data_IF_875056996847
#
_entry.id   IF_875056996847
#
_cell.length_a   1.000
_cell.length_b   1.000
_cell.length_c   1.000
_cell.angle_alpha   90.00
_cell.angle_beta   90.00
_cell.angle_gamma   90.00
#
_symmetry.space_group_name_H-M   'P 1'
#
loop_
_entity.id
_entity.type
_entity.pdbx_description
1 polymer ?
#
# COMPACT_ATOMS: atom_id res chain seq x y z
N UNK A 1 28.80 -66.75 -14.69
CA UNK A 1 27.96 -65.78 -14.94
C UNK A 1 27.58 -65.02 -16.14
N UNK A 2 26.90 -64.70 -17.01
CA UNK A 2 26.90 -63.82 -18.09
C UNK A 2 27.06 -62.29 -17.44
N UNK A 3 28.32 -61.79 -17.35
CA UNK A 3 28.82 -60.83 -16.90
C UNK A 3 28.36 -59.70 -18.30
N UNK A 4 28.11 -59.69 -19.28
CA UNK A 4 27.76 -59.06 -20.40
C UNK A 4 26.26 -58.66 -20.72
N UNK A 5 25.49 -59.85 -20.01
CA UNK A 5 24.30 -59.98 -20.33
C UNK A 5 23.82 -59.13 -18.63
N UNK A 6 24.18 -59.10 -17.50
CA UNK A 6 23.67 -58.47 -15.81
C UNK A 6 24.27 -57.04 -16.33
N UNK A 7 25.44 -56.47 -17.10
CA UNK A 7 25.77 -55.24 -17.12
C UNK A 7 24.72 -54.39 -18.20
N UNK A 8 24.48 -55.03 -19.46
CA UNK A 8 23.14 -54.39 -20.32
C UNK A 8 22.23 -54.42 -19.65
N UNK A 9 21.91 -55.92 -18.81
CA UNK A 9 20.27 -55.39 -18.64
C UNK A 9 20.16 -54.03 -17.12
N UNK A 10 21.11 -54.41 -16.41
CA UNK A 10 21.32 -52.92 -15.34
C UNK A 10 21.48 -51.68 -16.39
N UNK A 11 21.92 -51.76 -17.48
CA UNK A 11 22.20 -50.13 -18.09
C UNK A 11 21.26 -49.75 -18.84
N UNK A 12 19.92 -50.55 -19.19
CA UNK A 12 18.98 -50.63 -19.96
C UNK A 12 17.48 -50.27 -19.36
N UNK A 13 18.00 -51.00 -17.66
CA UNK A 13 16.67 -50.56 -16.92
C UNK A 13 17.37 -49.45 -16.29
N UNK A 14 18.38 -49.14 -16.07
CA UNK A 14 18.88 -47.81 -16.00
C UNK A 14 18.38 -46.49 -16.32
N UNK A 15 18.81 -46.73 -17.52
CA UNK A 15 18.07 -45.99 -18.63
C UNK A 15 16.97 -45.43 -18.80
N UNK A 16 15.90 -46.98 -18.77
CA UNK A 16 14.50 -46.61 -19.00
C UNK A 16 14.35 -45.76 -17.51
N UNK A 17 14.80 -45.83 -16.07
CA UNK A 17 14.41 -45.24 -15.49
C UNK A 17 14.30 -43.70 -15.59
N UNK A 18 15.93 -42.84 -15.89
CA UNK A 18 16.26 -42.10 -16.31
C UNK A 18 15.37 -41.88 -16.88
N UNK A 19 14.96 -42.30 -18.57
CA UNK A 19 13.78 -41.81 -19.32
C UNK A 19 13.11 -40.93 -18.49
N UNK A 20 12.32 -42.04 -17.93
CA UNK A 20 10.83 -41.66 -16.90
C UNK A 20 10.99 -40.72 -16.23
N UNK A 21 11.73 -40.71 -15.48
CA UNK A 21 12.19 -39.49 -14.22
C UNK A 21 12.25 -37.95 -15.13
N UNK A 22 13.43 -38.13 -16.19
CA UNK A 22 14.36 -36.72 -16.85
C UNK A 22 12.31 -36.26 -17.61
N UNK A 23 11.61 -37.11 -18.43
CA UNK A 23 10.46 -36.47 -18.95
C UNK A 23 9.67 -36.07 -17.97
N UNK A 24 9.42 -36.20 -16.97
CA UNK A 24 8.40 -35.90 -15.60
C UNK A 24 8.86 -34.40 -15.00
N UNK A 25 10.50 -34.63 -14.87
CA UNK A 25 11.10 -33.36 -14.23
C UNK A 25 11.04 -32.48 -15.55
N UNK A 26 11.38 -32.62 -16.76
CA UNK A 26 11.35 -31.44 -17.84
C UNK A 26 10.26 -30.77 -17.78
N UNK A 27 9.01 -31.82 -18.05
CA UNK A 27 7.89 -31.45 -18.40
C UNK A 27 7.21 -30.35 -16.82
N UNK A 28 7.67 -30.71 -15.71
CA UNK A 28 7.58 -30.01 -14.32
C UNK A 28 8.19 -28.44 -14.79
N UNK A 29 9.35 -28.67 -15.65
CA UNK A 29 10.47 -27.17 -15.20
C UNK A 29 9.54 -26.53 -15.99
N UNK A 30 8.65 -27.17 -17.44
CA UNK A 30 8.39 -26.24 -18.26
C UNK A 30 6.82 -25.59 -18.31
N UNK A 31 6.47 -26.46 -17.20
CA UNK A 31 5.14 -26.17 -16.55
C UNK A 31 5.40 -24.72 -15.37
N UNK A 32 6.48 -24.68 -14.84
CA UNK A 32 6.68 -24.17 -14.34
C UNK A 32 7.27 -22.52 -14.10
N UNK A 33 7.84 -22.63 -15.29
CA UNK A 33 8.01 -21.34 -16.62
C UNK A 33 7.17 -20.79 -17.41
N UNK A 34 5.92 -21.99 -17.44
CA UNK A 34 4.92 -20.98 -17.83
C UNK A 34 4.00 -20.19 -16.97
N UNK A 35 3.98 -20.67 -15.94
CA UNK A 35 3.23 -20.33 -15.05
C UNK A 35 4.07 -18.94 -14.34
N UNK A 36 5.54 -19.05 -13.74
CA UNK A 36 5.55 -18.23 -13.60
C UNK A 36 6.00 -16.49 -14.96
N UNK A 37 6.13 -17.03 -16.28
CA UNK A 37 5.42 -16.42 -17.07
C UNK A 37 4.23 -15.03 -16.53
N UNK A 38 3.39 -16.32 -16.70
CA UNK A 38 2.13 -15.52 -16.34
C UNK A 38 2.13 -14.99 -15.02
N UNK A 39 2.62 -15.19 -14.12
CA UNK A 39 2.21 -14.48 -12.76
C UNK A 39 3.65 -13.24 -13.02
N UNK A 40 4.58 -13.35 -13.63
CA UNK A 40 5.08 -11.75 -13.91
C UNK A 40 4.05 -11.10 -14.72
N UNK A 41 3.73 -11.19 -15.84
CA UNK A 41 2.84 -10.71 -16.72
C UNK A 41 1.48 -9.81 -15.49
N UNK A 42 1.47 -10.24 -14.78
CA UNK A 42 0.38 -10.61 -13.83
C UNK A 42 0.45 -9.34 -12.78
N UNK A 43 1.57 -9.33 -12.35
CA UNK A 43 3.06 -8.13 -11.64
C UNK A 43 2.91 -6.81 -12.45
N UNK A 44 3.19 -6.88 -13.42
CA UNK A 44 3.47 -5.55 -14.26
C UNK A 44 1.78 -5.52 -14.36
N UNK A 45 0.98 -5.63 -14.87
CA UNK A 45 -0.60 -5.64 -15.08
C UNK A 45 -1.02 -5.08 -13.86
N UNK A 46 -0.81 -5.47 -12.30
CA UNK A 46 -1.10 -4.94 -10.96
C UNK A 46 -0.33 -3.44 -11.03
N UNK A 47 0.80 -3.29 -11.40
CA UNK A 47 1.79 -2.41 -11.23
C UNK A 47 0.68 -1.30 -12.39
N UNK A 48 0.84 -1.46 -13.57
CA UNK A 48 0.07 -0.27 -14.21
C UNK A 48 -1.23 -0.23 -13.89
N UNK A 49 -2.30 -1.14 -13.30
CA UNK A 49 -3.33 -0.52 -12.49
C UNK A 49 -3.37 0.42 -11.08
N UNK A 50 -2.61 -0.06 -10.49
CA UNK A 50 -1.87 0.98 -8.97
C UNK A 50 -1.45 1.98 -9.77
N UNK A 51 -0.74 2.24 -10.48
CA UNK A 51 -0.42 3.65 -11.51
C UNK A 51 -1.62 3.94 -11.58
N UNK A 52 -2.41 3.86 -12.42
CA UNK A 52 -3.64 4.48 -12.88
C UNK A 52 -4.48 5.12 -12.20
N UNK A 53 -4.56 3.98 -10.53
CA UNK A 53 -5.53 4.40 -9.50
C UNK A 53 -4.32 5.71 -8.81
N UNK A 54 -3.36 5.14 -8.78
CA UNK A 54 -2.93 7.07 -8.19
C UNK A 54 -3.32 8.03 -9.35
N UNK A 55 -3.37 7.97 -10.32
CA UNK A 55 -3.17 9.26 -11.55
C UNK A 55 -4.52 9.44 -11.06
N UNK A 56 -5.50 8.43 -11.31
CA UNK A 56 -7.05 9.08 -10.81
C UNK A 56 -7.20 9.64 -9.60
N UNK A 57 -6.58 9.45 -8.58
CA UNK A 57 -6.47 9.83 -6.61
C UNK A 57 -6.09 11.28 -7.17
N UNK A 58 -4.76 11.24 -8.05
CA UNK A 58 -4.32 12.85 -8.01
C UNK A 58 -5.42 13.83 -9.02
N UNK A 59 -6.22 12.94 -9.84
CA UNK A 59 -7.17 14.16 -10.60
C UNK A 59 -8.63 14.28 -10.00
N UNK A 60 -8.62 13.50 -8.73
CA UNK A 60 -9.80 13.88 -7.78
C UNK A 60 -9.18 15.46 -7.26
N UNK A 61 -10.24 16.42 -6.92
CA UNK A 61 -10.66 17.47 -6.00
C UNK A 61 -10.07 17.91 -4.66
N UNK A 62 -9.62 16.81 -4.14
CA UNK A 62 -9.83 16.52 -2.64
C UNK A 62 -9.45 17.83 -1.75
N UNK A 63 -8.97 18.62 -2.24
CA UNK A 63 -8.36 19.94 -1.52
C UNK A 63 -9.07 21.32 -1.73
N UNK A 64 -9.81 20.89 -3.11
CA UNK A 64 -10.92 22.14 -3.20
C UNK A 64 -12.67 21.07 -2.10
N UNK A 65 -13.22 20.01 -2.35
CA UNK A 65 -13.84 19.44 -1.60
C UNK A 65 -13.20 19.90 0.12
N UNK A 66 -12.20 19.43 0.42
CA UNK A 66 -11.54 19.67 1.71
C UNK A 66 -12.10 20.82 2.56
N UNK A 67 -11.13 22.36 1.60
CA UNK A 67 -11.59 23.58 1.94
C UNK A 67 -13.06 23.64 1.99
N UNK A 68 -13.61 23.74 0.87
CA UNK A 68 -15.18 23.98 1.11
C UNK A 68 -16.04 23.35 2.10
N UNK A 69 -15.27 21.76 2.62
CA UNK A 69 -16.56 21.76 3.29
C UNK A 69 -16.01 22.12 4.85
N UNK A 70 -14.62 22.43 5.08
CA UNK A 70 -13.89 23.26 6.15
C UNK A 70 -14.44 24.34 6.62
N UNK A 71 -14.68 25.24 5.61
CA UNK A 71 -15.91 26.57 5.60
C UNK A 71 -16.97 26.28 6.84
N UNK A 72 -17.73 25.05 5.22
CA UNK A 72 -19.10 25.49 5.77
C UNK A 72 -18.99 24.70 7.30
N UNK A 73 -17.90 24.13 8.10
CA UNK A 73 -18.21 23.66 9.31
C UNK A 73 -17.90 24.34 10.14
N UNK A 74 -16.62 25.13 9.88
CA UNK A 74 -16.69 26.73 10.20
C UNK A 74 -17.45 27.85 10.45
N UNK A 75 -18.16 27.76 9.44
CA UNK A 75 -19.52 28.77 10.01
C UNK A 75 -20.06 28.12 10.45
N UNK A 76 -20.76 26.97 10.79
CA UNK A 76 -21.91 26.31 11.65
C UNK A 76 -20.90 26.28 13.16
N UNK A 77 -19.62 25.95 13.47
CA UNK A 77 -18.67 26.57 14.55
C UNK A 77 -19.40 27.61 14.92
N UNK A 78 -18.87 28.65 14.04
CA UNK A 78 -19.19 29.95 14.90
C UNK A 78 -21.12 30.47 15.17
N UNK A 79 -21.79 29.72 14.23
CA UNK A 79 -23.02 30.03 14.49
C UNK A 79 -23.73 28.90 16.19
N UNK A 80 -22.85 27.83 16.19
CA UNK A 80 -22.86 27.00 17.54
C UNK A 80 -22.64 27.93 19.15
N UNK A 81 -21.48 28.85 18.60
CA UNK A 81 -20.63 29.09 19.50
C UNK A 81 -21.28 30.81 19.47
N UNK A 82 -22.04 31.96 19.36
CA UNK A 82 -23.06 32.43 19.02
C UNK A 82 -24.08 31.58 20.02
N UNK A 83 -24.52 30.86 20.11
CA UNK A 83 -25.87 29.99 20.74
C UNK A 83 -25.47 29.70 22.27
N UNK A 84 -24.32 29.66 22.20
CA UNK A 84 -23.11 28.33 23.33
C UNK A 84 -22.11 28.72 23.49
N UNK A 85 -21.18 30.18 24.29
CA UNK A 85 -20.12 30.66 24.37
C UNK A 85 -18.95 29.54 25.20
N UNK A 86 -19.54 28.38 25.86
CA UNK A 86 -18.54 27.75 26.88
C UNK A 86 -18.43 26.43 26.17
N UNK A 87 -18.72 26.10 25.00
CA UNK A 87 -17.95 25.27 23.89
C UNK A 87 -16.40 24.65 24.15
N UNK A 88 -16.29 23.57 24.55
CA UNK A 88 -14.88 22.97 24.42
C UNK A 88 -14.36 22.78 22.74
N UNK A 89 -13.50 23.22 22.36
CA UNK A 89 -13.10 23.04 20.91
C UNK A 89 -13.28 21.13 20.44
N UNK A 90 -12.98 20.08 21.88
CA UNK A 90 -13.32 18.72 21.41
C UNK A 90 -14.49 18.78 21.66
N UNK A 91 -15.26 19.23 21.83
CA UNK A 91 -16.89 19.18 22.14
C UNK A 91 -17.75 19.76 20.71
N UNK A 92 -16.84 20.92 20.32
CA UNK A 92 -17.50 21.45 19.09
C UNK A 92 -17.01 19.91 17.87
N UNK A 93 -15.65 19.75 17.76
CA UNK A 93 -15.71 18.94 17.01
C UNK A 93 -16.19 17.60 17.09
N UNK A 94 -16.72 17.18 18.22
CA UNK A 94 -17.89 15.59 18.47
C UNK A 94 -19.50 16.59 17.71
N UNK A 95 -19.56 17.57 17.52
CA UNK A 95 -20.76 18.31 17.11
C UNK A 95 -20.81 18.69 15.65
N UNK A 96 -19.88 18.79 15.12
CA UNK A 96 -19.61 19.19 13.22
C UNK A 96 -18.83 18.00 13.10
N UNK A 97 -19.60 17.54 11.84
CA UNK A 97 -19.10 16.83 10.63
C UNK A 97 -17.96 16.87 10.30
N UNK A 98 -16.60 16.94 10.15
CA UNK A 98 -15.74 17.92 9.74
C UNK A 98 -15.46 16.34 8.36
N UNK A 99 -15.19 17.01 7.01
CA UNK A 99 -14.74 15.50 6.46
C UNK A 99 -13.54 14.82 6.97
N UNK A 100 -13.76 13.76 6.54
CA UNK A 100 -12.69 12.16 6.89
C UNK A 100 -11.30 12.38 6.71
N UNK A 101 -11.16 13.51 5.17
CA UNK A 101 -9.60 13.65 5.15
C UNK A 101 -8.84 14.81 5.34
N UNK A 102 -9.49 15.52 6.45
CA UNK A 102 -8.57 16.26 7.08
C UNK A 102 -8.30 16.10 8.32
N UNK A 103 -6.95 16.45 8.61
CA UNK A 103 -6.73 15.89 10.03
C UNK A 103 -6.96 16.80 11.07
N UNK A 104 -7.28 15.39 11.97
CA UNK A 104 -7.95 16.21 13.28
C UNK A 104 -7.31 17.41 14.16
N UNK A 105 -5.54 17.32 13.98
CA UNK A 105 -5.07 18.14 14.72
C UNK A 105 -5.49 19.32 14.03
N UNK A 106 -6.08 19.83 12.60
CA UNK A 106 -6.00 20.83 11.65
C UNK A 106 -7.28 21.63 12.13
N UNK A 107 -8.46 20.55 12.18
CA UNK A 107 -9.30 20.92 12.61
C UNK A 107 -9.44 21.51 14.21
N UNK A 108 -8.99 21.19 15.17
CA UNK A 108 -8.93 21.47 16.30
C UNK A 108 -8.27 22.96 16.50
N UNK A 109 -6.88 22.98 15.82
CA UNK A 109 -6.57 24.50 15.98
C UNK A 109 -7.49 25.51 14.89
N UNK A 110 -8.01 24.95 14.21
CA UNK A 110 -9.40 25.93 13.56
C UNK A 110 -10.35 26.54 14.40
N UNK A 111 -10.95 25.53 15.24
CA UNK A 111 -12.12 25.97 16.21
C UNK A 111 -11.11 26.88 17.20
N UNK A 112 -9.97 26.53 17.67
CA UNK A 112 -9.21 27.15 18.52
C UNK A 112 -8.90 28.61 18.24
N UNK A 113 -8.32 28.64 17.34
CA UNK A 113 -8.14 30.21 16.28
C UNK A 113 -9.41 30.88 16.62
N UNK A 114 -10.65 30.58 15.94
CA UNK A 114 -12.12 31.19 15.97
C UNK A 114 -12.08 31.57 17.32
N UNK A 115 -12.40 30.71 18.58
CA UNK A 115 -12.18 30.97 19.92
C UNK A 115 -11.71 32.30 20.22
N UNK A 116 -10.42 31.83 20.19
CA UNK A 116 -9.45 33.14 20.59
C UNK A 116 -9.77 34.28 19.72
N UNK A 117 -10.11 34.31 18.38
CA UNK A 117 -11.11 35.36 17.60
C UNK A 117 -11.92 36.06 18.28
N UNK A 118 -12.67 35.62 18.77
CA UNK A 118 -13.67 36.00 19.63
C UNK A 118 -13.90 36.04 20.85
N UNK A 119 -12.72 35.77 21.59
CA UNK A 119 -12.07 36.59 23.04
C UNK A 119 -11.17 37.67 23.02
N UNK A 120 -11.13 37.93 22.05
CA UNK A 120 -10.30 39.17 21.76
C UNK A 120 -11.09 40.53 21.42
N UNK A 121 -12.31 39.59 20.71
CA UNK A 121 -13.40 40.92 20.35
C UNK A 121 -14.07 41.21 21.40
N UNK A 122 -14.64 40.36 22.37
CA UNK A 122 -15.01 40.76 23.73
C UNK A 122 -14.29 41.40 24.45
N UNK A 123 -13.40 40.72 24.41
CA UNK A 123 -11.91 41.73 25.44
C UNK A 123 -11.73 43.24 24.82
N UNK A 124 -11.87 43.46 23.55
CA UNK A 124 -11.88 44.84 23.13
C UNK A 124 -13.49 45.70 23.17
N UNK A 125 -14.23 44.88 22.94
CA UNK A 125 -15.71 45.48 23.71
C UNK A 125 -15.48 45.79 25.06
N UNK A 126 -15.18 45.38 25.90
CA UNK A 126 -15.13 45.64 27.00
C UNK A 126 -13.99 46.68 27.28
N UNK A 127 -13.16 46.58 27.12
CA UNK A 127 -12.11 47.90 26.86
C UNK A 127 -12.65 49.44 26.49
N UNK A 128 -13.69 49.35 25.27
CA UNK A 128 -14.03 49.97 24.50
C UNK A 128 -15.40 50.70 25.46
N UNK A 129 -15.93 49.67 26.57
CA UNK A 129 -17.34 50.09 27.37
C UNK A 129 -16.47 50.87 28.44
N UNK A 130 -15.51 50.49 29.19
CA UNK A 130 -15.05 50.65 30.60
C UNK A 130 -14.28 52.35 29.76
N UNK A 131 -13.33 51.93 28.70
CA UNK A 131 -13.71 53.91 28.55
C UNK A 131 -14.53 54.54 27.95
N UNK A 132 -15.89 54.32 27.64
CA UNK A 132 -16.75 55.06 27.65
C UNK A 132 -17.77 56.07 28.65
N UNK A 133 -17.24 54.65 29.71
CA UNK A 133 -17.62 54.91 31.06
C UNK A 133 -16.99 55.44 32.17
N UNK A 134 -15.49 55.25 31.81
CA UNK A 134 -15.10 56.67 32.71
C UNK A 134 -14.35 57.52 32.04
N UNK A 135 -14.89 58.00 30.27
CA UNK A 135 -15.44 59.23 29.61
C UNK A 135 -16.53 59.89 30.35
N UNK A 136 -17.80 59.08 30.27
CA UNK A 136 -19.18 59.28 31.06
C UNK A 136 -18.89 60.19 32.82
N UNK A 137 -17.98 59.43 33.34
CA UNK A 137 -17.63 59.57 34.95
C UNK A 137 -16.75 60.73 34.69
N UNK A 138 -15.81 61.07 33.80
CA UNK A 138 -14.96 62.39 33.82
C UNK A 138 -15.71 63.29 33.51
N UNK A 139 -16.88 63.64 32.54
CA UNK A 139 -17.83 64.76 32.26
C UNK A 139 -18.85 64.74 33.09
N UNK A 140 -19.41 63.63 33.72
CA UNK A 140 -19.66 63.65 35.21
C UNK A 140 -19.01 65.29 36.23
N UNK A 141 -17.85 64.41 36.01
CA UNK A 141 -17.23 65.19 37.40
C UNK A 141 -16.91 66.48 37.18
N UNK A 142 -16.65 66.98 35.54
CA UNK A 142 -17.08 68.09 35.75
C UNK A 142 -18.34 69.08 35.56
N UNK A 143 -19.53 68.20 35.21
CA UNK A 143 -20.14 69.49 35.79
C UNK A 143 -20.93 69.17 37.24
N UNK A 144 -20.61 68.38 38.21
CA UNK A 144 -20.52 68.83 39.26
C UNK A 144 -19.96 69.80 40.05
N UNK A 145 -18.67 70.33 39.15
CA UNK A 145 -17.74 71.95 39.47
C UNK A 145 -19.00 73.36 38.80
N UNK A 146 -19.41 72.56 37.99
CA UNK A 146 -20.67 73.76 37.47
C UNK A 146 -22.27 74.12 38.14
N UNK A 147 -22.18 73.87 38.99
CA UNK A 147 -23.86 74.59 39.89
C UNK A 147 -24.45 76.08 39.32
N UNK A 148 -25.33 75.13 38.81
CA UNK A 148 -26.36 76.66 38.93
C UNK A 148 -26.43 77.63 38.08
N UNK A 149 -26.52 77.77 36.69
CA UNK A 149 -27.32 78.67 36.17
C UNK A 149 -27.82 78.38 34.76
N UNK A 150 -29.17 77.22 34.77
CA UNK A 150 -30.05 78.05 33.40
C UNK A 150 -30.95 76.93 33.81
N UNK A 151 -32.29 77.18 34.66
CA UNK A 151 -33.75 77.47 34.25
C UNK A 151 -34.13 77.24 33.03
N UNK A 152 -34.97 77.30 31.77
CA UNK A 152 -35.50 77.37 30.58
C UNK A 152 -34.59 77.11 29.13
N UNK A 153 -35.62 76.35 28.45
CA UNK A 153 -35.44 76.35 27.22
C UNK A 153 -35.30 75.21 26.41
N UNK A 154 -36.65 74.66 25.97
CA UNK A 154 -37.18 74.25 24.52
C UNK A 154 -36.99 72.55 23.71
N UNK A 155 -37.63 71.70 23.34
CA UNK A 155 -37.40 70.38 23.51
C UNK A 155 -36.94 70.03 21.71
N UNK A 156 -36.19 68.72 21.98
CA UNK A 156 -35.97 68.10 20.32
C UNK A 156 -35.89 66.82 21.09
N UNK A 157 -36.36 66.14 20.03
CA UNK A 157 -36.63 64.29 20.38
C UNK A 157 -35.61 63.57 20.87
N UNK A 158 -36.09 62.87 21.90
CA UNK A 158 -35.41 61.29 22.14
C UNK A 158 -35.14 61.21 20.13
N UNK A 159 -33.66 60.68 19.81
CA UNK A 159 -33.76 59.72 18.71
C UNK A 159 -33.54 58.68 19.37
N UNK A 160 -34.66 57.84 19.01
CA UNK A 160 -34.42 56.21 19.48
C UNK A 160 -32.93 55.51 19.53
N UNK A 161 -32.70 54.53 20.09
CA UNK A 161 -32.08 53.57 19.72
C UNK A 161 -32.17 53.25 18.52
N UNK A 162 -30.93 53.60 17.43
CA UNK A 162 -30.61 53.38 15.96
C UNK A 162 -30.12 52.53 16.49
N UNK A 163 -30.44 51.07 16.75
CA UNK A 163 -29.71 49.70 16.68
C UNK A 163 -29.06 49.68 15.34
N UNK A 164 -27.41 50.26 14.82
CA UNK A 164 -27.16 49.62 13.53
C UNK A 164 -27.83 48.51 12.73
N UNK A 165 -28.50 48.00 12.04
CA UNK A 165 -28.06 46.82 11.40
C UNK A 165 -27.18 46.62 11.30
N UNK A 166 -26.57 45.16 11.81
CA UNK A 166 -25.22 44.80 11.11
C UNK A 166 -25.75 44.06 10.25
N UNK A 167 -25.03 44.80 9.16
CA UNK A 167 -25.04 44.25 7.67
C UNK A 167 -24.93 43.35 7.30
N UNK A 168 -26.50 42.36 7.28
CA UNK A 168 -26.08 41.26 7.16
C UNK A 168 -25.73 41.16 5.63
N UNK A 169 -24.36 41.00 5.32
CA UNK A 169 -23.97 40.60 3.73
C UNK A 169 -24.46 39.32 3.89
N UNK A 170 -25.08 38.96 2.57
CA UNK A 170 -26.09 38.08 1.92
C UNK A 170 -24.65 37.32 1.55
N UNK A 171 -23.74 36.54 2.11
CA UNK A 171 -22.89 35.86 1.33
C UNK A 171 -23.61 34.52 0.69
N UNK A 172 -23.92 35.16 -0.37
CA UNK A 172 -24.12 34.28 -1.69
C UNK A 172 -23.34 32.58 -1.38
N UNK A 173 -23.08 32.02 -0.71
CA UNK A 173 -22.72 31.09 -0.91
C UNK A 173 -23.53 30.15 -1.80
N UNK A 174 -24.19 29.99 -3.18
CA UNK A 174 -24.69 29.30 -4.00
C UNK A 174 -24.19 28.27 -3.55
N UNK A 175 -25.07 27.24 -2.72
CA UNK A 175 -25.00 25.97 -2.46
C UNK A 175 -24.71 24.59 -3.15
N UNK A 176 -23.15 24.26 -4.00
CA UNK A 176 -22.88 23.63 -4.79
C UNK A 176 -22.97 21.90 -4.27
N UNK A 177 -24.16 21.70 -3.54
CA UNK A 177 -24.02 20.57 -2.55
C UNK A 177 -24.38 19.60 -3.75
N UNK A 178 -24.46 19.89 -4.97
CA UNK A 178 -25.20 18.94 -6.35
C UNK A 178 -23.46 18.77 -6.26
N UNK A 179 -22.37 19.50 -6.69
CA UNK A 179 -21.21 19.48 -7.08
C UNK A 179 -20.47 18.81 -5.97
N UNK A 180 -20.55 19.05 -4.48
CA UNK A 180 -20.08 18.34 -3.35
C UNK A 180 -20.29 16.97 -3.11
N UNK A 181 -21.32 16.56 -3.66
CA UNK A 181 -22.29 15.08 -3.27
C UNK A 181 -21.23 14.29 -4.49
N UNK A 182 -21.18 14.78 -5.65
CA UNK A 182 -20.38 14.49 -6.72
C UNK A 182 -19.16 14.32 -6.65
N UNK A 183 -18.69 15.03 -6.46
CA UNK A 183 -17.36 14.98 -5.91
C UNK A 183 -16.74 13.98 -4.48
N UNK A 184 -17.70 13.86 -3.23
CA UNK A 184 -17.98 12.72 -2.25
C UNK A 184 -18.55 11.23 -3.45
N UNK A 185 -19.25 11.22 -3.96
CA UNK A 185 -19.13 10.46 -4.62
C UNK A 185 -18.10 9.41 -5.72
N UNK A 186 -17.54 10.17 -6.27
CA UNK A 186 -16.06 10.37 -6.81
C UNK A 186 -14.81 9.51 -5.99
N UNK A 187 -14.56 10.18 -4.88
CA UNK A 187 -13.94 9.55 -4.44
C UNK A 187 -14.07 8.36 -3.39
N UNK A 188 -15.33 8.47 -2.80
CA UNK A 188 -15.99 7.26 -2.01
C UNK A 188 -16.00 5.98 -3.37
N UNK A 189 -16.21 6.17 -4.43
CA UNK A 189 -15.97 5.00 -6.05
C UNK A 189 -14.45 4.70 -5.94
N UNK A 190 -13.21 5.69 -5.64
CA UNK A 190 -12.05 5.16 -5.87
C UNK A 190 -11.63 4.26 -4.73
N UNK A 191 -12.05 5.12 -3.68
CA UNK A 191 -11.61 4.29 -2.30
C UNK A 191 -12.06 3.04 -2.27
N UNK A 192 -13.36 2.56 -2.63
CA UNK A 192 -13.77 1.19 -3.19
C UNK A 192 -12.82 0.37 -4.16
N UNK A 193 -12.28 1.23 -5.12
CA UNK A 193 -11.73 0.44 -5.95
C UNK A 193 -10.41 0.11 -5.78
N UNK A 194 -9.77 1.88 -4.44
CA UNK A 194 -8.34 1.24 -4.02
C UNK A 194 -8.25 -0.14 -3.06
N UNK A 195 -8.76 0.01 -2.27
CA UNK A 195 -9.72 -1.36 -1.18
C UNK A 195 -9.24 -2.80 -2.25
N UNK A 196 -9.95 -2.68 -2.65
CA UNK A 196 -10.64 -3.57 -3.89
C UNK A 196 -9.11 -4.29 -4.35
N UNK A 197 -8.46 -3.01 -5.15
CA UNK A 197 -7.36 -3.38 -5.58
C UNK A 197 -5.95 -3.83 -4.59
N UNK A 198 -6.29 -3.21 -3.71
CA UNK A 198 -4.98 -3.90 -2.66
C UNK A 198 -5.32 -5.56 -2.10
N UNK A 199 -6.49 -5.56 -1.92
CA UNK A 199 -6.52 -6.86 -1.31
C UNK A 199 -6.20 -8.24 -2.40
N UNK A 200 -6.77 -7.48 -3.67
CA UNK A 200 -6.16 -8.03 -4.86
C UNK A 200 -4.48 -8.79 -4.85
N UNK A 201 -3.82 -7.32 -4.77
CA UNK A 201 -2.72 -7.44 -4.78
C UNK A 201 -2.00 -8.17 -3.38
N UNK A 202 -2.38 -8.11 -1.95
CA UNK A 202 -2.32 -8.83 -1.05
C UNK A 202 -1.97 -10.49 -1.55
N UNK A 203 -3.66 -11.16 -1.76
CA UNK A 203 -3.85 -12.37 -1.82
C UNK A 203 -2.65 -12.80 -3.14
N UNK A 204 -2.52 -11.67 -4.07
CA UNK A 204 -1.47 -12.31 -5.02
C UNK A 204 -0.42 -12.57 -4.25
N UNK A 205 0.09 -11.98 -3.50
CA UNK A 205 1.52 -11.29 -2.78
C UNK A 205 1.85 -12.84 -2.28
N UNK A 206 0.62 -13.24 -1.47
CA UNK A 206 0.45 -14.68 -0.62
C UNK A 206 0.91 -15.72 -1.77
N UNK A 207 0.55 -15.66 -2.87
CA UNK A 207 0.66 -16.54 -3.53
C UNK A 207 2.37 -16.66 -3.79
N UNK A 208 2.74 -15.35 -4.36
CA UNK A 208 4.35 -15.76 -4.85
C UNK A 208 5.65 -15.51 -3.65
N UNK A 209 5.26 -15.02 -2.36
CA UNK A 209 6.05 -14.59 -1.41
C UNK A 209 7.16 -15.73 -1.80
N UNK A 210 7.02 -17.43 -1.48
CA UNK A 210 7.62 -18.44 -1.13
C UNK A 210 8.49 -18.98 -2.40
N UNK A 211 8.12 -18.18 -3.65
CA UNK A 211 8.62 -18.70 -4.92
C UNK A 211 8.62 -20.12 -5.08
N UNK A 212 6.95 -20.68 -5.71
CA UNK A 212 6.69 -21.44 -5.69
C UNK A 212 6.73 -22.38 -6.81
N UNK A 213 7.60 -21.71 -7.56
CA UNK A 213 8.17 -22.02 -9.12
C UNK A 213 9.39 -22.64 -8.83
N UNK A 214 10.64 -22.30 -8.16
CA UNK A 214 11.79 -22.64 -7.49
C UNK A 214 11.84 -23.70 -6.47
N UNK A 215 11.82 -24.87 -7.34
CA UNK A 215 11.74 -25.86 -6.17
C UNK A 215 13.26 -26.33 -5.97
N UNK A 216 13.41 -26.21 -5.52
CA UNK A 216 15.40 -26.95 -4.48
C UNK A 216 14.33 -28.30 -4.91
N UNK A 217 13.58 -29.19 -4.31
CA UNK A 217 13.05 -30.49 -4.80
C UNK A 217 13.41 -31.16 -6.30
N UNK A 218 13.08 -30.07 -7.56
CA UNK A 218 13.31 -30.42 -8.54
C UNK A 218 15.24 -30.26 -8.99
N UNK A 219 15.68 -29.56 -8.05
CA UNK A 219 17.24 -29.57 -8.52
C UNK A 219 17.53 -30.43 -7.83
N UNK A 220 17.18 -31.30 -6.53
CA UNK A 220 18.13 -32.73 -6.23
C UNK A 220 17.56 -33.89 -7.16
N UNK A 221 16.28 -33.54 -7.52
CA UNK A 221 15.82 -34.82 -8.44
C UNK A 221 16.46 -34.76 -10.09
N UNK A 222 16.73 -33.47 -10.66
CA UNK A 222 18.16 -33.69 -11.53
C UNK A 222 19.33 -33.91 -11.16
N UNK A 223 19.55 -33.44 -9.91
CA UNK A 223 21.23 -34.47 -9.56
C UNK A 223 21.15 -35.68 -9.05
N UNK A 224 19.75 -36.31 -8.92
CA UNK A 224 19.83 -37.79 -8.58
C UNK A 224 19.65 -38.44 -10.17
N UNK A 225 18.85 -37.83 -10.78
CA UNK A 225 19.12 -38.56 -12.36
C UNK A 225 20.37 -38.40 -12.98
N UNK A 226 20.96 -37.36 -13.38
CA UNK A 226 22.52 -37.41 -13.36
C UNK A 226 23.22 -38.47 -12.71
N UNK A 227 23.45 -38.43 -11.88
CA UNK A 227 24.34 -39.78 -10.69
C UNK A 227 23.73 -41.32 -11.17
N UNK A 228 21.83 -41.22 -11.58
CA UNK A 228 21.60 -42.49 -11.26
C UNK A 228 22.26 -43.13 -13.16
N UNK A 229 21.91 -42.22 -13.74
CA UNK A 229 22.73 -41.91 -15.46
C UNK A 229 23.94 -42.25 -15.19
N UNK A 230 25.37 -41.46 -14.27
CA UNK A 230 26.29 -41.85 -14.68
C UNK A 230 26.86 -43.33 -13.77
N UNK A 231 25.88 -44.04 -12.88
CA UNK A 231 26.08 -44.75 -11.85
C UNK A 231 25.69 -46.58 -12.65
N UNK A 232 24.20 -45.59 -13.64
CA UNK A 232 23.45 -47.11 -13.64
C UNK A 232 23.72 -47.22 -14.94
N UNK A 233 24.17 -46.61 -16.24
CA UNK A 233 23.89 -46.23 -17.29
C UNK A 233 25.83 -46.61 -18.38
N UNK A 234 26.24 -45.30 -17.46
CA UNK A 234 28.00 -45.27 -18.09
C UNK A 234 28.68 -46.02 -17.33
N UNK A 235 28.41 -46.41 -16.35
CA UNK A 235 29.54 -46.99 -15.25
C UNK A 235 29.24 -48.92 -15.91
N UNK A 236 28.27 -49.48 -15.77
CA UNK A 236 27.70 -50.67 -16.62
C UNK A 236 28.74 -50.98 -18.00
N UNK A 237 27.94 -49.76 -18.82
CA UNK A 237 28.69 -49.87 -20.31
C UNK A 237 30.26 -49.82 -20.38
N UNK A 238 30.92 -49.14 -19.70
CA UNK A 238 32.21 -48.84 -19.58
C UNK A 238 32.75 -50.39 -19.55
N UNK A 239 32.44 -50.81 -18.59
CA UNK A 239 33.19 -52.72 -18.51
C UNK A 239 32.52 -53.46 -20.02
N UNK A 240 31.72 -53.11 -20.83
CA UNK A 240 31.68 -54.20 -22.09
C UNK A 240 32.64 -53.95 -23.13
N UNK A 241 32.61 -55.10 -23.46
CA UNK A 241 32.55 -56.66 -23.66
C UNK A 241 33.25 -57.27 -22.45
N UNK A 242 33.06 -58.18 -21.58
CA UNK A 242 33.92 -58.59 -20.26
C UNK A 242 34.48 -59.91 -20.88
N UNK A 243 35.66 -59.15 -20.52
CA UNK A 243 37.41 -60.79 -20.55
C UNK A 243 36.51 -62.12 -19.86
N UNK A 244 36.76 -63.06 -20.83
CA UNK A 244 35.90 -64.71 -20.64
C UNK A 244 36.63 -65.21 -18.87
N UNK A 245 37.83 -64.86 -18.30
CA UNK A 245 38.03 -65.02 -16.99
C UNK A 245 37.90 -64.23 -16.09
N UNK A 246 37.23 -62.86 -15.90
CA UNK A 246 37.24 -61.88 -15.44
C UNK A 246 36.26 -61.98 -14.12
N UNK A 247 36.93 -61.55 -12.87
CA UNK A 247 36.07 -61.47 -11.47
C UNK A 247 35.95 -60.22 -11.34
N UNK A 248 34.67 -59.62 -11.37
CA UNK A 248 34.51 -58.26 -11.21
C UNK A 248 35.31 -57.93 -10.09
N UNK A 249 36.25 -56.78 -9.74
CA UNK A 249 36.44 -56.05 -8.93
C UNK A 249 36.42 -54.79 -9.17
N UNK A 250 36.04 -54.09 -7.69
CA UNK A 250 35.78 -52.35 -8.02
C UNK A 250 37.14 -51.89 -8.29
N UNK A 251 37.66 -51.52 -9.34
CA UNK A 251 38.83 -50.97 -9.82
C UNK A 251 38.54 -49.85 -10.59
N UNK A 252 38.62 -48.39 -9.80
CA UNK A 252 38.38 -47.12 -10.07
C UNK A 252 39.54 -47.14 -11.29
N UNK A 253 41.11 -47.45 -10.97
CA UNK A 253 42.07 -47.02 -11.50
C UNK A 253 41.74 -47.62 -13.48
N UNK A 254 40.83 -48.84 -13.26
CA UNK A 254 41.09 -49.27 -14.88
C UNK A 254 39.80 -48.44 -15.44
N UNK A 255 39.07 -48.03 -14.64
CA UNK A 255 37.81 -46.94 -15.52
C UNK A 255 38.37 -46.05 -16.39
N UNK A 256 39.64 -44.91 -15.55
CA UNK A 256 40.37 -43.69 -16.75
C UNK A 256 40.87 -44.50 -17.82
N UNK A 257 41.64 -45.51 -18.02
CA UNK A 257 41.84 -46.31 -19.19
C UNK A 257 40.93 -46.64 -20.38
N UNK A 258 40.12 -47.33 -19.88
CA UNK A 258 38.41 -47.75 -20.86
C UNK A 258 37.86 -46.57 -21.19
N UNK A 259 38.07 -45.35 -20.26
CA UNK A 259 37.31 -43.85 -20.82
C UNK A 259 38.26 -43.14 -21.73
N UNK A 260 39.67 -43.64 -22.04
CA UNK A 260 40.10 -43.07 -22.91
C UNK A 260 40.21 -43.91 -24.48
N UNK A 261 38.86 -45.10 -24.61
CA UNK A 261 39.53 -44.99 -26.01
C UNK A 261 38.21 -45.00 -26.54
N UNK A 262 37.90 -45.42 -27.72
CA UNK A 262 37.07 -45.09 -29.05
C UNK A 262 35.62 -45.03 -28.35
N UNK A 263 35.48 -46.12 -27.45
CA UNK A 263 33.59 -46.62 -26.91
C UNK A 263 33.97 -45.34 -25.56
N UNK A 264 34.84 -45.14 -24.92
CA UNK A 264 34.79 -44.23 -23.57
C UNK A 264 34.46 -42.82 -24.30
N UNK A 265 35.21 -42.50 -25.44
CA UNK A 265 35.39 -41.52 -25.78
C UNK A 265 33.81 -40.95 -26.70
N UNK A 266 32.61 -41.78 -26.92
CA UNK A 266 31.29 -41.56 -27.24
C UNK A 266 30.29 -42.00 -26.07
N UNK A 267 30.75 -42.77 -25.11
CA UNK A 267 30.38 -43.05 -24.15
C UNK A 267 30.05 -41.37 -23.54
N UNK A 268 31.12 -40.77 -23.53
CA UNK A 268 31.68 -39.17 -22.84
C UNK A 268 31.11 -38.19 -23.59
N UNK A 269 30.77 -38.42 -24.81
CA UNK A 269 30.02 -37.41 -25.60
C UNK A 269 28.39 -37.48 -25.46
N UNK A 270 28.48 -38.59 -25.53
CA UNK A 270 26.76 -38.87 -24.99
C UNK A 270 26.30 -38.48 -23.88
N UNK A 271 27.24 -38.39 -22.51
CA UNK A 271 26.92 -38.13 -21.28
C UNK A 271 27.35 -36.70 -21.16
N UNK A 272 28.21 -35.98 -21.90
CA UNK A 272 28.11 -34.44 -21.87
C UNK A 272 27.10 -33.66 -22.26
N UNK A 273 26.73 -34.28 -23.54
CA UNK A 273 25.18 -33.62 -24.04
C UNK A 273 23.72 -34.07 -23.04
N UNK A 274 23.97 -34.99 -22.60
CA UNK A 274 22.92 -35.49 -21.46
C UNK A 274 23.27 -34.79 -19.90
N UNK A 275 24.23 -33.90 -19.74
CA UNK A 275 24.81 -33.79 -18.59
C UNK A 275 24.79 -32.08 -18.80
N UNK A 276 24.46 -31.43 -19.70
CA UNK A 276 24.69 -30.14 -20.52
C UNK A 276 23.32 -29.97 -20.64
N UNK A 277 22.33 -30.88 -20.88
CA UNK A 277 20.88 -31.00 -20.83
C UNK A 277 19.95 -30.72 -19.42
N UNK A 278 20.64 -31.67 -18.52
CA UNK A 278 19.97 -31.19 -17.30
C UNK A 278 20.57 -30.06 -16.60
N UNK A 279 22.08 -29.49 -16.82
CA UNK A 279 22.64 -28.47 -16.38
C UNK A 279 21.62 -27.10 -16.46
N UNK A 280 21.11 -27.06 -17.94
CA UNK A 280 20.12 -25.95 -18.39
C UNK A 280 18.83 -25.87 -17.85
N UNK A 281 18.29 -27.04 -17.70
CA UNK A 281 16.86 -27.74 -16.91
C UNK A 281 17.46 -26.76 -15.57
N UNK A 282 18.81 -27.67 -14.74
CA UNK A 282 18.95 -26.72 -13.32
C UNK A 282 18.95 -25.25 -13.31
N UNK A 283 19.69 -25.09 -14.05
CA UNK A 283 19.92 -23.09 -14.62
C UNK A 283 18.53 -22.59 -14.68
N UNK A 284 17.53 -23.09 -15.41
CA UNK A 284 16.20 -22.75 -15.50
C UNK A 284 15.58 -22.62 -14.09
N UNK A 285 15.17 -23.37 -13.83
CA UNK A 285 14.64 -24.01 -12.69
C UNK A 285 15.16 -22.88 -11.69
N UNK A 286 16.73 -22.40 -11.22
CA UNK A 286 17.21 -21.06 -10.45
C UNK A 286 16.74 -20.16 -11.01
N UNK A 287 16.94 -19.58 -12.04
CA UNK A 287 16.20 -18.51 -12.63
C UNK A 287 14.47 -18.33 -12.52
N UNK A 288 13.58 -19.45 -12.23
CA UNK A 288 12.21 -18.86 -11.85
C UNK A 288 11.79 -18.30 -10.23
N UNK A 289 12.87 -17.09 -10.44
CA UNK A 289 12.47 -16.53 -9.07
C UNK A 289 12.29 -14.93 -9.49
N UNK A 290 11.57 -14.56 -8.49
CA UNK A 290 10.63 -13.34 -8.60
C UNK A 290 12.08 -12.10 -8.14
N UNK A 291 12.18 -10.53 -8.64
CA UNK A 291 12.90 -10.26 -8.49
C UNK A 291 12.55 -9.42 -7.05
N UNK A 292 12.94 -9.47 -5.72
CA UNK A 292 13.08 -9.07 -4.53
C UNK A 292 12.18 -7.27 -4.97
N UNK A 293 13.29 -6.72 -5.19
CA UNK A 293 12.66 -5.17 -5.41
C UNK A 293 11.26 -5.11 -6.54
N UNK A 294 10.81 -5.94 -7.20
CA UNK A 294 9.21 -5.93 -7.59
C UNK A 294 8.30 -6.69 -6.90
N UNK A 295 8.67 -7.53 -5.90
CA UNK A 295 7.74 -7.83 -4.95
C UNK A 295 7.69 -6.35 -4.15
N UNK A 296 8.80 -6.27 -3.58
CA UNK A 296 8.46 -5.02 -2.66
C UNK A 296 7.71 -3.91 -3.34
N UNK A 297 7.91 -3.61 -4.87
CA UNK A 297 7.50 -2.13 -5.30
C UNK A 297 6.27 -2.60 -4.65
N UNK A 298 5.84 -3.72 -5.29
CA UNK A 298 3.90 -4.64 -5.43
C UNK A 298 3.50 -4.55 -3.99
N UNK A 299 4.36 -4.80 -3.32
CA UNK A 299 4.03 -4.93 -1.29
C UNK A 299 3.57 -3.45 -0.57
N UNK A 300 4.17 -1.97 -1.26
CA UNK A 300 4.01 -1.25 -1.15
C UNK A 300 2.72 -0.23 -1.64
N UNK A 301 2.14 -0.79 -2.35
CA UNK A 301 0.54 -0.88 -2.82
C UNK A 301 -0.53 -1.51 -2.28
N UNK A 302 -0.18 -2.45 -0.91
CA UNK A 302 -0.74 -3.10 0.07
C UNK A 302 -1.29 -1.81 0.86
N UNK A 303 -0.75 -0.64 0.92
CA UNK A 303 -0.75 0.26 1.80
C UNK A 303 -1.62 1.46 1.10
N UNK A 304 -2.72 1.65 1.97
CA UNK A 304 -3.77 2.86 1.05
C UNK A 304 -3.35 4.07 0.77
N UNK A 305 -1.94 4.78 1.38
CA UNK A 305 -1.71 5.80 2.08
C UNK A 305 -0.61 6.13 0.43
N UNK A 306 0.00 4.86 -0.39
CA UNK A 306 0.84 4.81 -1.25
C UNK A 306 -0.46 5.64 -2.36
N UNK A 307 -1.46 5.28 -2.25
CA UNK A 307 -2.20 5.60 -3.22
C UNK A 307 -2.74 7.30 -3.26
N UNK A 308 -2.76 8.03 -2.28
CA UNK A 308 -2.57 9.20 -2.14
C UNK A 308 -3.13 9.94 -0.58
N UNK A 309 -2.32 10.89 0.20
CA UNK A 309 -2.08 11.09 1.08
C UNK A 309 -3.68 11.54 2.15
N UNK A 310 -4.42 11.94 1.25
CA UNK A 310 -5.49 12.06 2.18
C UNK A 310 -6.53 10.87 2.36
N UNK A 311 -5.88 9.26 1.93
CA UNK A 311 -6.30 8.63 2.44
C UNK A 311 -5.97 7.97 3.51
N UNK A 312 -4.38 8.21 3.31
CA UNK A 312 -3.81 7.92 4.74
C UNK A 312 -4.47 9.08 5.78
N UNK A 313 -4.23 10.14 5.57
CA UNK A 313 -5.11 10.62 7.10
C UNK A 313 -6.65 10.45 7.32
N UNK A 314 -7.16 10.05 6.13
CA UNK A 314 -8.55 9.24 6.60
C UNK A 314 -8.41 7.69 7.03
N UNK A 315 -7.52 7.14 6.91
CA UNK A 315 -7.53 5.43 8.09
C UNK A 315 -6.99 6.06 9.27
N UNK A 316 -5.88 7.24 8.88
CA UNK A 316 -5.44 7.48 10.73
C UNK A 316 -7.08 8.08 11.37
N UNK A 317 -7.81 9.09 10.92
CA UNK A 317 -7.90 9.46 11.74
C UNK A 317 -9.57 8.53 11.93
N UNK A 318 -9.84 7.29 11.71
CA UNK A 318 -10.33 5.99 11.53
C UNK A 318 -10.15 5.35 12.74
N UNK A 319 -8.90 5.62 12.53
CA UNK A 319 -7.84 4.51 13.70
C UNK A 319 -8.25 5.28 14.99
N UNK A 320 -7.91 6.55 15.21
CA UNK A 320 -7.89 7.32 16.25
C UNK A 320 -9.68 7.48 16.84
N UNK A 321 -10.87 7.15 16.22
CA UNK A 321 -12.20 7.05 16.69
C UNK A 321 -12.56 5.75 16.77
N UNK A 322 -11.51 4.85 16.33
CA UNK A 322 -11.61 3.44 17.30
C UNK A 322 -11.30 3.28 18.67
N UNK A 323 -10.05 3.81 18.34
CA UNK A 323 -9.39 3.84 19.69
C UNK A 323 -9.97 4.75 21.12
N UNK A 324 -10.23 5.73 20.24
CA UNK A 324 -11.40 6.71 21.45
C UNK A 324 -12.35 5.94 21.90
N UNK A 325 -12.95 5.20 21.22
CA UNK A 325 -14.37 4.04 21.26
C UNK A 325 -13.97 2.80 22.30
N UNK A 326 -12.88 2.77 22.39
CA UNK A 326 -12.67 1.48 23.49
C UNK A 326 -11.79 1.71 24.97
N UNK A 327 -12.25 3.32 25.44
CA UNK A 327 -11.67 3.68 26.63
C UNK A 327 -13.22 4.62 27.15
N UNK A 328 -14.60 3.91 26.54
CA UNK A 328 -15.83 4.44 27.15
C UNK A 328 -16.09 3.14 28.01
#
# INVERSE_FOLDING_TARGET
>A
MDWDWFFSSIAQSAAAIVGIFGAFIITKVLSNQAQFGERSVRIRTLKITASKLVDSANNLAFAWYIRLNREYQLEKAEDLLEENDNLDPDQLYAKLRFPSFLAREDAIQDLQAIKARRAREVEEERQRLEEELKQLAELQKTSRLFGLNNLMGLGAGTPGLIGRPKAIVPRLLSHPHEELAKERDAIDALEVEVRHHMRTISDFLMTISSNPESSVAITWALVMVAALFLVGVIYPLSFLPTPTSWTPALELHGFWTRLFSLRGVLLTIVSSIFLAALTMFAVMNRRLRYPQEEVQSLDKFTRIGTYSAYYAIAEENEKIARGKGQNV
#
